data_IF_881398500194
#
_entry.id   IF_881398500194
#
_cell.length_a   1.000
_cell.length_b   1.000
_cell.length_c   1.000
_cell.angle_alpha   90.00
_cell.angle_beta   90.00
_cell.angle_gamma   90.00
#
_symmetry.space_group_name_H-M   'P 1'
#
loop_
_entity.id
_entity.type
_entity.pdbx_description
1 polymer ?
#
# COMPACT_ATOMS: atom_id res chain seq x y z
N UNK A 1 -42.36 11.87 14.57
CA UNK A 1 -41.79 11.40 13.40
C UNK A 1 -40.35 12.14 13.08
N UNK A 2 -39.74 11.21 12.25
CA UNK A 2 -38.58 11.22 12.15
C UNK A 2 -38.57 12.95 11.19
N UNK A 3 -38.08 14.21 11.57
CA UNK A 3 -38.07 15.00 10.44
C UNK A 3 -37.18 15.09 8.97
N UNK A 4 -36.63 13.76 8.79
CA UNK A 4 -35.69 12.94 8.04
C UNK A 4 -36.42 11.83 7.63
N UNK A 5 -36.03 11.60 6.26
CA UNK A 5 -36.04 10.64 5.63
C UNK A 5 -35.04 9.60 5.48
N UNK A 6 -34.72 8.14 5.28
CA UNK A 6 -33.67 7.24 4.76
C UNK A 6 -32.97 8.06 3.95
N UNK A 7 -33.53 8.50 2.54
CA UNK A 7 -32.72 9.39 1.57
C UNK A 7 -32.01 10.28 2.54
N UNK A 8 -32.56 10.76 3.41
CA UNK A 8 -31.80 12.16 3.83
C UNK A 8 -30.34 11.61 4.11
N UNK A 9 -30.96 10.71 5.07
CA UNK A 9 -29.41 10.30 5.76
C UNK A 9 -28.71 9.12 4.70
N UNK A 10 -28.76 8.55 3.58
CA UNK A 10 -28.18 8.12 2.86
C UNK A 10 -27.17 9.68 2.01
N UNK A 11 -28.37 10.39 1.59
CA UNK A 11 -27.48 11.62 1.54
C UNK A 11 -26.46 12.37 1.69
N UNK A 12 -26.56 12.86 3.28
CA UNK A 12 -25.56 13.42 4.54
C UNK A 12 -24.59 12.12 4.07
N UNK A 13 -24.59 11.00 4.02
CA UNK A 13 -23.66 9.74 4.18
C UNK A 13 -22.89 9.79 2.82
N UNK A 14 -23.40 10.29 2.22
CA UNK A 14 -22.72 10.11 1.04
C UNK A 14 -21.77 11.50 0.80
N UNK A 15 -22.33 12.66 1.07
CA UNK A 15 -21.65 13.71 1.24
C UNK A 15 -20.54 13.76 2.58
N UNK A 16 -20.52 12.87 3.31
CA UNK A 16 -19.40 13.40 4.64
C UNK A 16 -18.66 12.50 4.62
N UNK A 17 -18.78 11.38 4.21
CA UNK A 17 -18.55 9.69 4.17
C UNK A 17 -18.71 9.27 5.31
N UNK A 18 -19.24 9.55 6.40
CA UNK A 18 -19.34 9.33 7.73
C UNK A 18 -20.37 7.74 7.70
N UNK A 19 -19.78 7.10 9.26
CA UNK A 19 -21.20 5.66 8.96
C UNK A 19 -22.36 6.60 9.15
N UNK A 20 -22.80 5.66 9.44
CA UNK A 20 -24.46 5.55 9.07
C UNK A 20 -25.56 5.77 10.76
N UNK A 21 -24.46 5.44 11.86
CA UNK A 21 -25.15 5.95 13.37
C UNK A 21 -24.71 7.13 13.39
N UNK A 22 -23.30 7.81 12.92
CA UNK A 22 -22.79 9.14 13.32
C UNK A 22 -24.19 10.44 12.37
N UNK A 23 -24.06 9.99 11.12
CA UNK A 23 -25.05 10.80 9.92
C UNK A 23 -26.83 10.40 10.71
N UNK A 24 -27.16 9.15 10.92
CA UNK A 24 -28.26 8.91 11.65
C UNK A 24 -28.63 10.18 13.18
N UNK A 25 -27.74 10.27 13.98
CA UNK A 25 -27.41 10.49 15.12
C UNK A 25 -27.12 12.28 15.33
N UNK A 26 -26.37 12.51 14.27
CA UNK A 26 -26.28 14.02 13.93
C UNK A 26 -27.73 14.84 13.22
N UNK A 27 -28.53 14.15 12.23
CA UNK A 27 -29.52 14.35 11.63
C UNK A 27 -30.59 14.60 13.20
N UNK A 28 -30.71 13.76 13.95
CA UNK A 28 -31.46 13.43 14.82
C UNK A 28 -31.80 14.86 16.15
N UNK A 29 -30.28 15.07 16.39
CA UNK A 29 -29.87 16.35 16.74
C UNK A 29 -29.92 17.76 16.37
N UNK A 30 -30.29 17.51 15.13
CA UNK A 30 -30.25 18.57 14.10
C UNK A 30 -31.72 18.84 13.67
N UNK A 31 -32.41 17.95 14.57
CA UNK A 31 -33.68 18.27 14.18
C UNK A 31 -34.15 17.91 12.34
N UNK A 32 -33.53 17.33 11.49
CA UNK A 32 -33.29 17.00 10.09
C UNK A 32 -32.99 18.00 9.28
N UNK A 33 -32.10 19.24 9.84
CA UNK A 33 -31.30 20.26 9.32
C UNK A 33 -29.95 19.69 9.01
N UNK A 34 -29.71 18.99 7.51
CA UNK A 34 -28.67 18.53 6.83
C UNK A 34 -27.44 19.24 7.11
N UNK A 35 -27.07 20.77 7.11
CA UNK A 35 -25.76 21.35 7.70
C UNK A 35 -25.79 21.40 8.96
N UNK A 36 -26.53 21.75 9.65
CA UNK A 36 -26.29 21.79 10.94
C UNK A 36 -25.99 20.64 11.34
N UNK A 37 -26.54 19.24 10.93
CA UNK A 37 -25.88 17.80 11.11
C UNK A 37 -24.77 17.39 10.77
N UNK A 38 -23.85 18.25 9.44
CA UNK A 38 -23.11 18.04 9.39
C UNK A 38 -21.62 18.65 10.32
N UNK A 39 -22.11 20.21 10.97
CA UNK A 39 -21.66 20.90 11.79
C UNK A 39 -21.03 19.71 12.77
N UNK A 40 -22.19 19.48 13.64
CA UNK A 40 -22.03 18.27 14.66
C UNK A 40 -21.24 16.79 14.25
N UNK A 41 -21.59 16.55 12.82
CA UNK A 41 -20.34 15.32 13.08
C UNK A 41 -19.06 15.64 12.94
N UNK A 42 -18.90 16.99 12.69
CA UNK A 42 -17.34 17.58 12.61
C UNK A 42 -17.12 17.79 13.85
N UNK A 43 -17.66 18.02 14.81
CA UNK A 43 -17.17 18.89 16.12
C UNK A 43 -16.89 18.04 17.13
N UNK A 44 -18.30 16.32 16.85
CA UNK A 44 -18.03 15.42 17.35
C UNK A 44 -16.60 14.44 17.21
N UNK A 45 -16.50 14.45 15.92
CA UNK A 45 -15.28 13.65 15.33
C UNK A 45 -14.37 14.09 16.14
N UNK A 46 -14.07 15.64 16.13
CA UNK A 46 -12.30 16.13 15.99
C UNK A 46 -12.60 15.78 17.98
N UNK A 47 -13.83 16.18 18.87
CA UNK A 47 -13.77 15.46 20.41
C UNK A 47 -13.52 14.17 20.28
N UNK A 48 -13.76 12.95 19.55
CA UNK A 48 -13.90 11.81 19.99
C UNK A 48 -12.14 11.28 18.86
N UNK A 49 -11.65 11.99 18.40
CA UNK A 49 -10.25 11.38 17.69
C UNK A 49 -9.33 10.90 18.35
N UNK A 50 -8.50 11.86 19.68
CA UNK A 50 -8.03 11.11 20.32
C UNK A 50 -8.04 10.08 21.60
N UNK A 51 -9.86 9.59 21.75
CA UNK A 51 -9.87 7.98 21.70
C UNK A 51 -10.07 6.97 20.81
N UNK A 52 -9.61 7.67 19.40
CA UNK A 52 -9.43 6.41 18.37
C UNK A 52 -8.04 6.16 18.12
N UNK A 53 -7.25 6.91 18.62
CA UNK A 53 -5.71 6.76 18.48
C UNK A 53 -5.36 4.91 18.78
N UNK A 54 -5.84 4.51 20.11
CA UNK A 54 -5.76 2.84 20.25
C UNK A 54 -6.27 1.92 19.14
N UNK A 55 -7.25 2.70 18.06
CA UNK A 55 -8.01 1.70 17.13
C UNK A 55 -7.10 0.89 16.03
N UNK A 56 -7.18 -0.17 15.80
CA UNK A 56 -6.73 -0.60 14.67
C UNK A 56 -7.43 -0.09 13.12
N UNK A 57 -6.24 -0.08 12.13
CA UNK A 57 -6.63 0.79 11.04
C UNK A 57 -6.07 -0.59 9.87
N UNK A 58 -7.02 -1.53 9.64
CA UNK A 58 -6.48 -2.73 9.33
C UNK A 58 -6.78 -2.44 7.83
N UNK A 59 -7.76 -1.49 6.99
CA UNK A 59 -8.13 -1.20 6.29
C UNK A 59 -7.83 -0.17 5.17
N UNK A 60 -8.14 0.63 4.04
CA UNK A 60 -7.50 1.44 3.61
C UNK A 60 -7.71 1.28 1.78
N UNK A 61 -6.38 2.44 0.90
CA UNK A 61 -5.88 2.25 0.34
C UNK A 61 -4.40 2.52 -0.50
N UNK A 62 -4.07 2.45 -1.32
CA UNK A 62 -2.58 2.39 -1.92
C UNK A 62 -2.68 3.00 -3.06
N UNK A 63 -2.43 4.73 -3.25
CA UNK A 63 -2.40 5.17 -4.40
C UNK A 63 -1.05 5.77 -4.62
N UNK A 64 -0.42 5.82 -6.00
CA UNK A 64 0.64 6.29 -6.89
C UNK A 64 0.44 6.93 -8.01
N UNK A 65 1.18 7.47 -8.53
CA UNK A 65 1.85 8.59 -9.62
C UNK A 65 3.31 8.11 -9.94
N UNK A 66 3.13 8.23 -11.08
CA UNK A 66 4.75 8.07 -12.08
C UNK A 66 4.58 9.63 -12.54
N UNK A 67 5.66 10.49 -12.20
CA UNK A 67 6.11 11.56 -13.00
C UNK A 67 7.48 11.77 -13.58
N UNK A 68 6.49 12.04 -15.52
CA UNK A 68 7.85 12.15 -16.40
C UNK A 68 8.60 10.75 -16.43
N UNK A 69 7.62 9.37 -16.26
CA UNK A 69 8.34 8.43 -16.31
C UNK A 69 9.46 7.62 -15.87
N UNK A 70 10.06 8.78 -14.77
CA UNK A 70 11.44 8.26 -14.12
C UNK A 70 11.32 8.50 -12.49
N UNK A 71 10.36 8.93 -12.08
CA UNK A 71 9.91 9.16 -10.61
C UNK A 71 8.47 8.21 -10.10
N UNK A 72 8.77 7.17 -9.36
CA UNK A 72 7.44 6.38 -9.24
C UNK A 72 7.15 7.03 -7.36
N UNK A 73 6.26 7.65 -7.29
CA UNK A 73 5.60 7.95 -5.43
C UNK A 73 4.20 7.26 -5.45
N UNK A 74 4.51 6.40 -4.03
CA UNK A 74 3.35 5.64 -3.40
C UNK A 74 2.80 5.97 -2.02
N UNK A 75 1.60 6.06 -1.70
CA UNK A 75 1.82 5.99 -0.53
C UNK A 75 0.24 5.00 -0.04
N UNK A 76 0.50 4.56 1.41
CA UNK A 76 -0.74 4.12 2.17
C UNK A 76 -1.34 4.48 2.77
N UNK A 77 -2.92 4.64 2.80
CA UNK A 77 -3.26 5.39 3.74
C UNK A 77 -4.25 4.54 4.32
N UNK A 78 -4.33 4.32 5.38
CA UNK A 78 -5.04 3.24 6.18
C UNK A 78 -6.81 4.13 6.76
N UNK A 79 -7.54 2.91 7.14
CA UNK A 79 -8.52 3.28 7.54
C UNK A 79 -9.20 2.22 8.52
N UNK A 80 -10.21 2.33 9.30
CA UNK A 80 -10.92 1.37 10.26
C UNK A 80 -11.75 0.32 9.36
N UNK A 81 -12.59 0.54 8.42
CA UNK A 81 -13.49 -0.03 7.67
C UNK A 81 -13.12 -0.06 6.06
N UNK A 82 -13.70 -1.18 5.49
CA UNK A 82 -13.47 -0.99 4.07
C UNK A 82 -14.96 -0.47 3.95
N UNK A 83 -15.78 0.13 4.53
CA UNK A 83 -17.03 1.25 4.04
C UNK A 83 -15.98 2.52 3.46
N UNK A 84 -15.19 2.89 4.87
CA UNK A 84 -14.78 3.89 4.92
C UNK A 84 -13.40 4.23 3.37
N UNK A 85 -12.80 3.15 3.65
CA UNK A 85 -12.02 2.71 2.53
C UNK A 85 -12.62 3.17 0.97
N UNK A 86 -13.73 2.80 0.39
CA UNK A 86 -14.22 2.96 -0.67
C UNK A 86 -14.94 4.15 -0.82
N UNK A 87 -14.89 5.15 0.12
CA UNK A 87 -15.69 6.43 -0.12
C UNK A 87 -15.31 7.43 -0.96
N UNK A 88 -16.15 8.63 -1.49
CA UNK A 88 -15.17 9.62 -2.34
C UNK A 88 -14.27 10.28 -1.47
N UNK A 89 -14.77 11.18 -0.18
CA UNK A 89 -13.97 11.60 0.67
C UNK A 89 -12.73 11.02 1.20
N UNK A 90 -12.80 9.53 1.10
CA UNK A 90 -11.57 8.85 1.65
C UNK A 90 -10.13 9.02 0.69
N UNK A 91 -10.87 8.98 -0.90
CA UNK A 91 -10.31 8.33 -1.95
C UNK A 91 -10.03 10.15 -2.36
N UNK A 92 -9.94 11.39 -2.08
CA UNK A 92 -10.04 12.08 -2.50
C UNK A 92 -9.27 12.82 -0.92
N UNK A 93 -8.88 12.31 0.14
CA UNK A 93 -7.73 12.58 0.79
C UNK A 93 -6.30 11.68 0.52
N UNK A 94 -6.72 10.57 -0.10
CA UNK A 94 -5.32 9.84 -0.02
C UNK A 94 -4.65 10.03 -1.65
N UNK A 95 -5.62 11.41 -2.66
CA UNK A 95 -5.32 11.81 -3.58
C UNK A 95 -4.30 13.37 -3.31
N UNK A 96 -4.97 13.69 -2.30
CA UNK A 96 -4.26 15.35 -1.59
C UNK A 96 -2.84 14.37 -1.06
N UNK A 97 -2.86 13.30 0.06
CA UNK A 97 -1.73 12.83 0.76
C UNK A 97 -0.58 12.78 -0.59
N UNK A 98 -1.03 12.00 -1.73
CA UNK A 98 -0.14 11.49 -2.57
C UNK A 98 0.48 12.98 -3.51
N UNK A 99 -0.44 14.23 -3.42
CA UNK A 99 0.30 15.03 -3.87
C UNK A 99 1.31 16.03 -3.51
N UNK A 100 0.90 15.74 -1.74
CA UNK A 100 1.91 16.46 -1.07
C UNK A 100 3.25 15.34 -0.73
N UNK A 101 3.18 14.11 -1.12
CA UNK A 101 4.17 13.25 -0.93
C UNK A 101 5.36 13.41 -1.91
N UNK A 102 4.73 14.14 -3.27
CA UNK A 102 4.74 14.23 -4.71
C UNK A 102 5.93 15.38 -4.56
N UNK A 103 5.09 16.38 -3.88
CA UNK A 103 5.35 17.65 -3.77
C UNK A 103 7.04 17.91 -2.85
N UNK A 104 6.32 16.85 -1.43
CA UNK A 104 7.48 17.33 -0.35
C UNK A 104 8.90 16.45 -0.32
N UNK A 105 9.04 15.59 -1.65
CA UNK A 105 9.98 14.72 -1.64
C UNK A 105 9.66 13.61 -0.63
N UNK A 106 9.58 13.32 0.35
CA UNK A 106 9.15 12.91 1.25
C UNK A 106 9.42 11.58 1.45
N UNK A 107 10.80 10.99 2.03
CA UNK A 107 11.22 9.63 2.04
C UNK A 107 10.31 8.67 3.10
N UNK A 108 9.59 9.03 4.34
CA UNK A 108 8.99 8.29 5.37
C UNK A 108 8.02 9.29 5.11
N UNK A 109 7.03 8.41 6.25
CA UNK A 109 5.52 9.21 6.66
C UNK A 109 5.86 10.10 7.84
N UNK A 110 6.89 10.30 8.79
CA UNK A 110 6.95 11.06 9.85
C UNK A 110 7.48 12.46 9.44
N UNK A 111 8.18 12.54 8.10
CA UNK A 111 8.69 14.01 7.14
C UNK A 111 7.15 14.10 6.34
N UNK A 112 6.59 13.64 5.78
CA UNK A 112 5.53 13.48 5.05
C UNK A 112 4.32 14.47 6.22
N UNK A 113 3.79 13.63 7.16
CA UNK A 113 3.16 14.04 8.01
C UNK A 113 3.25 15.97 8.63
N UNK A 114 4.73 16.36 8.81
CA UNK A 114 4.96 17.66 9.13
C UNK A 114 5.00 18.65 7.83
N UNK A 115 4.51 17.79 6.77
CA UNK A 115 4.99 19.05 5.47
C UNK A 115 3.57 19.88 5.48
N UNK A 116 3.56 20.76 5.23
CA UNK A 116 2.31 21.76 5.01
C UNK A 116 1.12 21.90 4.05
N UNK A 117 0.21 21.50 4.51
CA UNK A 117 -0.47 21.54 3.44
C UNK A 117 -1.71 22.42 4.00
N UNK A 118 -2.46 23.70 2.79
CA UNK A 118 -3.19 24.69 3.06
C UNK A 118 -3.00 25.44 4.61
N UNK A 119 -1.74 25.39 4.31
CA UNK A 119 -1.32 26.81 5.58
C UNK A 119 -1.11 25.91 7.66
N UNK A 120 -1.37 24.57 7.29
CA UNK A 120 -1.15 23.48 8.32
C UNK A 120 -0.25 22.21 7.92
N UNK A 121 0.13 21.67 9.39
CA UNK A 121 1.30 20.46 8.81
C UNK A 121 -0.52 19.35 7.89
N UNK A 122 0.17 18.39 7.19
CA UNK A 122 -0.56 17.52 6.82
C UNK A 122 -1.34 16.48 7.88
N UNK A 123 -0.56 16.17 8.83
CA UNK A 123 -1.04 15.73 10.11
C UNK A 123 -2.18 15.82 10.94
N UNK A 124 -2.85 17.60 10.57
CA UNK A 124 -4.06 17.59 11.17
C UNK A 124 -4.71 17.53 10.53
N UNK A 125 -4.54 17.73 8.70
CA UNK A 125 -5.71 17.67 7.80
C UNK A 125 -5.93 16.61 7.70
N UNK A 126 -4.96 15.10 8.03
CA UNK A 126 -5.52 13.61 8.05
C UNK A 126 -6.39 13.64 9.22
N UNK A 127 -6.08 13.89 10.43
CA UNK A 127 -7.37 13.84 11.73
C UNK A 127 -8.09 14.93 11.32
N UNK A 128 -8.61 16.05 10.80
CA UNK A 128 -9.83 16.73 10.34
C UNK A 128 -10.74 15.92 9.98
N UNK A 129 -9.92 15.36 8.73
CA UNK A 129 -10.63 14.60 7.48
C UNK A 129 -11.39 13.14 8.36
N UNK A 130 -10.34 12.24 9.02
CA UNK A 130 -10.67 11.20 10.09
C UNK A 130 -11.58 11.59 10.74
N UNK A 131 -11.68 12.96 11.43
CA UNK A 131 -12.75 13.08 12.44
C UNK A 131 -14.32 13.27 11.50
N UNK A 132 -14.65 13.93 10.64
CA UNK A 132 -15.32 13.77 9.32
C UNK A 132 -15.97 12.10 9.36
N UNK A 133 -15.25 11.56 8.90
CA UNK A 133 -14.98 10.10 8.66
C UNK A 133 -15.68 9.12 9.64
N UNK A 134 -15.61 10.06 10.78
CA UNK A 134 -16.03 9.17 11.93
C UNK A 134 -14.64 8.17 12.41
N UNK A 135 -13.84 7.82 11.89
CA UNK A 135 -12.47 6.57 11.64
C UNK A 135 -11.14 7.28 11.95
N UNK A 136 -10.19 6.59 12.81
CA UNK A 136 -8.98 6.60 12.61
C UNK A 136 -8.41 6.49 10.91
N UNK A 137 -7.55 7.54 10.76
CA UNK A 137 -7.06 7.92 9.05
C UNK A 137 -5.99 7.46 9.67
N UNK A 138 -4.78 6.82 9.16
CA UNK A 138 -3.12 6.99 9.06
C UNK A 138 -2.57 7.10 7.80
N UNK A 139 -1.70 7.63 7.55
CA UNK A 139 -0.78 7.82 6.64
C UNK A 139 0.58 6.76 7.04
N UNK A 140 0.35 5.54 6.75
CA UNK A 140 1.36 4.19 7.20
C UNK A 140 2.66 4.34 6.57
N UNK A 141 2.90 4.92 5.42
CA UNK A 141 3.90 5.06 4.79
C UNK A 141 3.98 5.32 3.41
N UNK A 142 5.25 5.71 3.19
CA UNK A 142 5.21 6.34 1.87
C UNK A 142 6.30 6.10 0.91
N UNK A 143 6.69 5.66 -0.72
CA UNK A 143 7.82 5.25 -1.19
C UNK A 143 7.85 6.06 -2.22
N UNK A 144 9.35 6.16 -2.35
CA UNK A 144 9.55 6.97 -3.96
C UNK A 144 10.91 5.83 -4.54
N UNK A 145 10.51 5.62 -5.80
CA UNK A 145 11.13 4.93 -6.36
C UNK A 145 11.70 6.10 -7.82
N UNK A 146 13.04 6.09 -7.86
CA UNK A 146 13.52 6.51 -9.62
C UNK A 146 14.35 6.30 -10.25
N UNK A 147 14.22 6.02 -11.16
CA UNK A 147 15.27 5.14 -12.76
C UNK A 147 15.10 5.71 -13.73
N UNK A 148 15.60 5.21 -14.83
CA UNK A 148 15.28 5.81 -16.04
C UNK A 148 13.82 5.64 -17.33
N UNK A 149 13.23 4.30 -16.66
CA UNK A 149 12.01 4.11 -16.39
C UNK A 149 11.37 3.63 -15.29
N UNK A 150 9.77 4.40 -14.69
CA UNK A 150 9.30 3.54 -13.42
C UNK A 150 8.20 3.44 -14.22
N UNK A 151 7.24 1.95 -13.79
CA UNK A 151 6.05 1.83 -13.56
C UNK A 151 5.68 1.61 -12.34
N UNK A 152 3.74 2.09 -12.49
CA UNK A 152 3.09 2.13 -11.31
C UNK A 152 2.37 1.09 -11.10
N UNK A 153 2.23 -0.12 -10.79
CA UNK A 153 0.84 -1.01 -10.82
C UNK A 153 0.39 -1.67 -9.60
N UNK A 154 -1.06 -0.58 -10.07
CA UNK A 154 -2.47 -0.85 -8.95
C UNK A 154 -3.68 -1.91 -8.86
N UNK A 155 -3.28 -2.57 -7.85
CA UNK A 155 -4.70 -3.69 -8.11
C UNK A 155 -5.36 -3.65 -7.21
N UNK A 156 -6.51 -4.10 -7.78
CA UNK A 156 -7.80 -3.93 -6.72
C UNK A 156 -8.65 -5.42 -6.27
N UNK A 157 -7.90 -5.94 -5.38
CA UNK A 157 -8.38 -7.11 -4.58
C UNK A 157 -9.72 -7.67 -4.78
N UNK A 158 -10.82 -6.32 -4.71
CA UNK A 158 -12.08 -6.65 -5.31
C UNK A 158 -12.45 -5.77 -6.15
N UNK A 159 -13.66 -5.94 -6.59
CA UNK A 159 -14.49 -4.81 -7.85
C UNK A 159 -14.86 -3.47 -7.19
N UNK A 160 -15.27 -3.48 -5.68
CA UNK A 160 -15.99 -2.35 -4.59
C UNK A 160 -15.06 -1.87 -3.94
N UNK A 161 -13.75 -2.07 -4.11
CA UNK A 161 -12.65 -1.65 -2.93
C UNK A 161 -11.35 -0.99 -4.02
N UNK A 162 -10.60 0.05 -3.53
CA UNK A 162 -9.82 0.87 -4.46
C UNK A 162 -8.74 0.05 -4.12
N UNK A 163 -7.68 0.20 -4.70
CA UNK A 163 -6.35 -0.10 -5.22
C UNK A 163 -5.49 -0.83 -3.58
N UNK A 164 -5.55 -2.11 -3.04
CA UNK A 164 -5.61 -2.41 -1.97
C UNK A 164 -3.90 -2.89 -2.05
N UNK A 165 -3.13 -2.99 -2.88
CA UNK A 165 -2.23 -3.28 -3.68
C UNK A 165 -1.51 -2.29 -4.41
N UNK A 166 0.10 -1.86 -4.21
CA UNK A 166 0.43 -1.25 -5.16
C UNK A 166 1.94 -1.32 -5.56
N UNK A 167 2.58 -1.17 -6.66
CA UNK A 167 4.03 -1.37 -6.56
C UNK A 167 4.22 -0.10 -7.68
N UNK A 168 5.84 0.33 -7.49
CA UNK A 168 6.55 0.92 -7.64
C UNK A 168 7.34 -0.22 -8.44
N UNK A 169 8.57 -0.08 -10.25
CA UNK A 169 9.20 -1.00 -10.09
C UNK A 169 10.25 0.14 -11.16
N UNK A 170 11.36 0.01 -11.13
CA UNK A 170 12.67 0.83 -11.96
C UNK A 170 13.44 -0.01 -12.66
N UNK A 171 13.81 0.41 -13.75
CA UNK A 171 14.74 -0.12 -14.70
C UNK A 171 15.50 1.31 -15.33
N UNK A 172 17.00 0.64 -15.54
CA UNK A 172 17.65 1.26 -15.81
C UNK A 172 17.89 0.84 -17.36
N UNK A 173 16.97 1.93 -18.28
CA UNK A 173 16.51 1.34 -19.42
C UNK A 173 15.55 1.81 -20.13
N UNK A 174 15.18 2.37 -21.48
CA UNK A 174 14.43 3.73 -22.10
C UNK A 174 13.71 2.54 -23.32
N UNK A 175 12.47 3.57 -23.68
CA UNK A 175 11.35 3.02 -24.54
C UNK A 175 10.49 2.15 -24.18
N UNK A 176 9.95 1.86 -25.35
CA UNK A 176 8.41 0.35 -25.07
C UNK A 176 8.75 -0.71 -24.36
N UNK A 177 10.09 -0.87 -25.02
CA UNK A 177 10.60 -2.84 -24.17
C UNK A 177 11.22 -2.58 -22.44
N UNK A 178 11.44 -0.89 -22.51
CA UNK A 178 11.90 -1.04 -20.99
C UNK A 178 10.57 -0.60 -20.43
N UNK A 179 9.55 0.10 -20.84
CA UNK A 179 8.49 0.30 -20.20
C UNK A 179 7.55 -1.26 -20.18
N UNK A 180 7.25 -1.97 -21.47
CA UNK A 180 6.77 -3.50 -21.12
C UNK A 180 7.12 -4.08 -20.21
N UNK A 181 8.69 -4.02 -19.78
CA UNK A 181 9.11 -5.15 -19.06
C UNK A 181 9.01 -4.44 -17.82
N UNK A 182 9.41 -2.88 -17.37
CA UNK A 182 8.95 -2.53 -16.15
C UNK A 182 7.69 -3.07 -15.53
N UNK A 183 6.49 -2.55 -16.14
CA UNK A 183 4.91 -3.17 -16.28
C UNK A 183 4.75 -4.09 -15.80
N UNK A 184 5.36 -5.49 -16.50
CA UNK A 184 5.16 -6.84 -16.27
C UNK A 184 5.98 -7.04 -14.93
N UNK A 185 7.20 -6.87 -15.06
CA UNK A 185 7.52 -7.22 -13.84
C UNK A 185 6.64 -6.30 -12.60
N UNK A 186 6.45 -5.47 -12.42
CA UNK A 186 5.36 -4.76 -11.13
C UNK A 186 4.22 -5.71 -11.25
N UNK A 187 3.15 -6.03 -12.09
CA UNK A 187 2.15 -6.63 -11.74
C UNK A 187 3.00 -8.45 -11.63
N UNK A 188 4.18 -8.90 -12.05
CA UNK A 188 4.35 -9.78 -11.58
C UNK A 188 4.73 -9.99 -9.57
N UNK A 189 5.55 -8.69 -9.41
CA UNK A 189 5.82 -8.18 -7.63
C UNK A 189 4.21 -8.06 -7.21
N UNK A 190 3.55 -7.68 -7.52
CA UNK A 190 2.29 -7.21 -7.15
C UNK A 190 1.84 -9.02 -6.52
N UNK A 191 1.47 -10.22 -7.26
CA UNK A 191 0.85 -11.29 -7.45
C UNK A 191 2.16 -12.17 -6.27
N UNK A 192 3.57 -12.15 -6.58
CA UNK A 192 4.37 -12.92 -5.67
C UNK A 192 4.85 -12.50 -4.81
N UNK A 193 4.99 -11.61 -4.15
CA UNK A 193 5.41 -10.61 -3.13
C UNK A 193 6.69 -10.58 -2.51
N UNK A 194 7.57 -10.41 -3.52
CA UNK A 194 8.92 -10.69 -3.19
C UNK A 194 9.57 -9.61 -2.00
N UNK A 195 10.82 -10.09 -0.94
CA UNK A 195 10.69 -8.39 -0.12
C UNK A 195 12.04 -8.58 -0.58
N UNK A 196 12.98 -8.85 -1.42
CA UNK A 196 14.16 -8.04 -1.93
C UNK A 196 14.04 -8.09 -3.59
N UNK A 197 15.00 -7.55 -4.02
CA UNK A 197 15.35 -7.29 -5.39
C UNK A 197 16.23 -8.62 -6.14
N UNK A 198 17.52 -8.37 -5.16
CA UNK A 198 18.77 -9.45 -5.12
C UNK A 198 18.91 -9.76 -3.96
N UNK A 199 19.59 -10.83 -4.09
CA UNK A 199 20.21 -11.82 -2.87
C UNK A 199 20.82 -11.31 -2.08
N UNK A 200 22.13 -10.02 -2.65
CA UNK A 200 23.08 -9.80 -1.61
C UNK A 200 22.33 -8.43 -0.81
N UNK A 201 21.30 -8.28 -1.31
CA UNK A 201 19.97 -7.65 -0.28
C UNK A 201 19.16 -8.18 1.19
N UNK A 202 19.57 -9.71 0.71
CA UNK A 202 19.03 -10.61 2.22
C UNK A 202 19.91 -10.29 3.36
N UNK A 203 19.90 -10.00 4.44
CA UNK A 203 20.36 -9.93 5.68
C UNK A 203 20.87 -11.39 6.03
N UNK A 204 22.45 -11.52 6.49
CA UNK A 204 22.81 -12.45 6.65
C UNK A 204 22.71 -13.60 7.56
N UNK A 205 22.19 -12.65 8.95
CA UNK A 205 21.36 -13.64 10.14
C UNK A 205 20.45 -14.25 9.59
N UNK A 206 19.51 -13.87 7.82
CA UNK A 206 18.12 -14.91 7.98
C UNK A 206 18.64 -15.63 6.89
N UNK A 207 19.86 -15.51 6.18
CA UNK A 207 20.14 -16.93 5.05
C UNK A 207 20.60 -17.58 6.09
N UNK A 208 21.64 -17.58 6.75
CA UNK A 208 22.45 -18.25 7.87
C UNK A 208 21.14 -18.86 8.97
N UNK A 209 20.12 -18.67 9.30
CA UNK A 209 18.86 -18.82 9.88
C UNK A 209 18.11 -20.09 9.08
N UNK A 210 18.06 -19.84 8.11
CA UNK A 210 17.63 -20.47 7.13
C UNK A 210 17.94 -21.65 6.58
N UNK A 211 19.42 -21.55 6.04
CA UNK A 211 20.09 -22.87 6.04
C UNK A 211 20.02 -23.68 7.63
N UNK A 212 20.51 -23.07 8.50
CA UNK A 212 20.18 -23.98 9.46
C UNK A 212 19.06 -24.78 9.58
N UNK A 213 18.11 -24.38 9.35
CA UNK A 213 16.44 -24.98 9.11
C UNK A 213 16.70 -25.72 8.36
N UNK A 214 16.87 -25.60 7.08
CA UNK A 214 17.49 -26.38 6.43
C UNK A 214 17.90 -28.05 6.54
N UNK A 215 19.09 -27.82 7.16
CA UNK A 215 20.05 -29.05 7.40
C UNK A 215 19.66 -29.56 8.48
N UNK A 216 19.25 -29.00 9.90
CA UNK A 216 18.19 -29.82 10.80
C UNK A 216 17.25 -30.40 10.38
N UNK A 217 16.24 -29.78 9.30
CA UNK A 217 15.09 -31.00 8.96
C UNK A 217 16.06 -31.94 7.65
N UNK A 218 16.99 -31.79 6.60
CA UNK A 218 17.36 -32.60 6.22
C UNK A 218 17.71 -33.79 6.96
N UNK A 219 18.40 -33.45 8.10
CA UNK A 219 19.17 -34.87 9.08
C UNK A 219 17.75 -35.07 9.38
N UNK A 220 16.79 -34.81 10.28
CA UNK A 220 15.56 -34.84 10.82
C UNK A 220 14.72 -35.94 9.76
N UNK A 221 15.00 -36.04 8.47
CA UNK A 221 14.31 -36.88 7.26
C UNK A 221 15.41 -37.97 6.97
N UNK A 222 16.55 -37.98 7.51
CA UNK A 222 17.07 -39.08 7.71
C UNK A 222 17.85 -39.36 6.41
N UNK A 223 18.02 -38.03 5.53
CA UNK A 223 19.16 -37.62 4.33
C UNK A 223 20.78 -38.06 4.53
N UNK A 224 21.32 -38.91 3.75
CA UNK A 224 22.16 -39.32 4.01
C UNK A 224 23.36 -38.02 3.96
N UNK A 225 24.31 -37.70 5.15
CA UNK A 225 25.03 -36.98 5.83
C UNK A 225 26.06 -36.58 4.25
N UNK A 226 26.39 -37.32 3.26
CA UNK A 226 26.92 -36.93 1.84
C UNK A 226 26.23 -35.86 1.24
N UNK A 227 24.93 -36.37 0.96
CA UNK A 227 24.05 -35.92 0.37
C UNK A 227 23.42 -33.93 0.98
N UNK A 228 24.14 -33.90 2.25
CA UNK A 228 23.02 -32.86 3.29
C UNK A 228 23.45 -31.52 2.42
N UNK A 229 24.77 -31.43 1.80
CA UNK A 229 25.32 -29.70 1.62
C UNK A 229 24.22 -29.37 0.01
N UNK A 230 23.94 -29.86 -0.40
CA UNK A 230 23.99 -30.13 -1.69
C UNK A 230 21.45 -29.98 -1.51
N UNK A 231 21.38 -30.67 -0.89
CA UNK A 231 19.96 -30.44 -0.05
C UNK A 231 19.74 -29.51 0.46
N UNK A 232 20.47 -29.34 1.33
CA UNK A 232 20.46 -27.42 2.00
C UNK A 232 20.76 -26.33 1.06
N UNK A 233 21.64 -26.71 0.03
CA UNK A 233 21.79 -25.47 -1.07
C UNK A 233 20.55 -25.35 -1.59
N UNK A 234 20.07 -26.61 -2.50
CA UNK A 234 18.14 -26.77 -3.44
C UNK A 234 16.85 -26.13 -2.09
N UNK A 235 17.28 -26.26 -0.84
CA UNK A 235 16.60 -25.93 -0.39
C UNK A 235 16.35 -23.83 0.03
N UNK A 236 17.90 -23.77 0.00
CA UNK A 236 17.79 -22.31 0.14
C UNK A 236 17.38 -21.60 -1.36
N UNK A 237 17.51 -21.71 -1.84
CA UNK A 237 17.79 -21.92 -3.65
C UNK A 237 16.21 -21.80 -4.17
N UNK A 238 15.51 -22.16 -3.17
CA UNK A 238 13.87 -22.64 -2.94
C UNK A 238 13.04 -21.18 -2.08
N UNK A 239 14.07 -21.15 -1.11
CA UNK A 239 13.70 -20.03 -0.40
C UNK A 239 14.21 -18.24 -0.74
N UNK A 240 14.96 -18.41 -1.96
CA UNK A 240 15.63 -17.06 -2.14
C UNK A 240 14.66 -16.74 -3.41
N UNK A 241 13.92 -17.94 -4.61
CA UNK A 241 12.50 -17.86 -5.09
C UNK A 241 11.34 -17.31 -4.89
N UNK A 242 11.47 -17.58 -3.26
CA UNK A 242 10.13 -16.61 -2.58
C UNK A 242 10.75 -15.28 -2.51
N UNK A 243 11.64 -14.95 -2.14
CA UNK A 243 11.95 -13.56 -1.11
C UNK A 243 12.41 -13.00 -2.25
N UNK A 244 13.16 -13.33 -3.39
CA UNK A 244 14.11 -12.37 -3.93
C UNK A 244 13.03 -12.36 -5.43
N UNK A 245 13.16 -10.84 -5.86
CA UNK A 245 12.47 -10.90 -6.87
C UNK A 245 13.31 -11.46 -8.75
N UNK A 246 14.17 -10.92 -8.46
CA UNK A 246 15.49 -11.77 -9.87
C UNK A 246 15.60 -13.22 -9.85
N UNK A 247 14.74 -13.79 -8.65
CA UNK A 247 15.35 -14.98 -8.77
C UNK A 247 13.82 -15.95 -8.73
N UNK A 248 12.90 -14.96 -8.76
CA UNK A 248 11.34 -15.23 -8.59
C UNK A 248 11.19 -16.35 -10.59
N UNK A 249 10.68 -17.10 -10.32
CA UNK A 249 9.69 -17.73 -12.02
C UNK A 249 8.79 -16.85 -12.74
N UNK A 250 8.94 -16.13 -13.61
CA UNK A 250 7.90 -15.41 -14.37
C UNK A 250 6.56 -15.28 -14.20
N UNK A 251 5.52 -14.74 -13.81
CA UNK A 251 4.22 -15.55 -13.54
C UNK A 251 4.06 -15.54 -15.01
N UNK A 252 4.03 -15.08 -16.20
CA UNK A 252 3.64 -15.49 -17.81
C UNK A 252 4.65 -16.68 -18.13
N UNK A 253 5.40 -16.27 -18.03
CA UNK A 253 6.49 -17.49 -18.41
C UNK A 253 7.18 -18.27 -17.42
N UNK A 254 6.83 -19.41 -16.59
CA UNK A 254 7.52 -19.74 -15.39
C UNK A 254 8.74 -20.34 -15.53
N UNK A 255 8.99 -21.11 -17.01
CA UNK A 255 10.38 -21.22 -17.64
C UNK A 255 11.42 -20.45 -17.40
N UNK A 256 11.36 -19.05 -17.31
CA UNK A 256 12.07 -17.93 -17.01
C UNK A 256 11.97 -16.81 -15.88
N UNK A 257 13.19 -16.73 -15.39
CA UNK A 257 13.38 -16.08 -14.10
C UNK A 257 12.78 -15.13 -14.36
N UNK A 258 12.51 -13.91 -13.14
CA UNK A 258 12.31 -12.58 -13.28
C UNK A 258 13.45 -11.48 -13.90
N UNK A 259 14.69 -12.01 -13.32
CA UNK A 259 15.98 -11.71 -14.40
C UNK A 259 16.42 -11.83 -15.74
N UNK A 260 16.12 -13.23 -15.99
CA UNK A 260 16.34 -13.15 -17.63
C UNK A 260 15.19 -12.44 -18.41
N UNK A 261 14.01 -12.64 -18.64
CA UNK A 261 13.05 -12.01 -18.81
C UNK A 261 13.44 -10.14 -18.98
N UNK A 262 13.90 -9.88 -17.60
CA UNK A 262 14.83 -8.15 -18.20
C UNK A 262 15.91 -8.26 -18.69
N UNK A 263 16.91 -9.46 -18.55
CA UNK A 263 18.01 -8.94 -19.63
C UNK A 263 17.86 -9.58 -20.97
N UNK A 264 16.62 -10.36 -21.63
CA UNK A 264 16.04 -10.27 -22.92
C UNK A 264 15.30 -9.02 -23.39
N UNK A 265 14.88 -8.07 -22.08
CA UNK A 265 14.26 -6.95 -23.02
C UNK A 265 15.44 -5.48 -22.47
N UNK A 266 16.67 -6.10 -22.40
CA UNK A 266 17.83 -5.73 -22.78
C UNK A 266 18.00 -4.19 -21.45
N UNK A 267 17.19 -4.19 -20.30
CA UNK A 267 16.97 -3.73 -19.10
C UNK A 267 17.83 -4.17 -18.04
N UNK A 268 18.08 -3.51 -16.74
CA UNK A 268 18.53 -3.45 -15.57
C UNK A 268 17.55 -2.81 -14.91
N UNK A 269 17.36 -3.61 -13.25
CA UNK A 269 16.52 -3.53 -12.57
C UNK A 269 17.47 -2.46 -11.42
N UNK A 270 16.62 -1.74 -10.83
CA UNK A 270 17.41 -0.69 -10.37
C UNK A 270 16.46 -0.64 -8.65
N UNK A 271 15.57 -0.70 -8.62
CA UNK A 271 14.79 -0.34 -7.31
C UNK A 271 13.14 -1.16 -7.45
N UNK A 272 12.53 -1.25 -6.57
CA UNK A 272 10.96 -1.79 -6.48
C UNK A 272 10.68 -0.89 -4.87
N UNK A 273 9.19 -1.11 -4.82
CA UNK A 273 8.62 -0.82 -4.11
C UNK A 273 7.16 -1.82 -4.01
N UNK A 274 6.71 -2.26 -2.66
CA UNK A 274 5.58 -2.90 -2.56
C UNK A 274 4.68 -2.44 -1.37
N UNK A 275 3.75 -2.14 -1.63
CA UNK A 275 2.26 -1.99 -0.49
C UNK A 275 1.31 -2.42 -0.96
N UNK A 276 1.03 -3.48 0.46
CA UNK A 276 -0.60 -4.21 0.49
C UNK A 276 -0.95 -3.29 2.02
N UNK A 277 -2.33 -3.16 1.40
CA UNK A 277 -3.08 -2.27 2.78
C UNK A 277 -3.11 -3.70 4.38
N UNK A 278 -2.57 -3.28 5.02
CA UNK A 278 -2.60 -3.62 6.41
C UNK A 278 -1.52 -4.74 6.54
N UNK A 279 -0.82 -4.70 5.97
CA UNK A 279 0.26 -5.86 5.99
C UNK A 279 1.50 -5.21 6.61
#
# INVERSE_FOLDING_TARGET
MANYTAADIKALRERTGAGMMDVKKALDEANGDADKAMELIRIKGLKGATKREGRSTAEGLVAAKVIDGTVGVMVELNCETDFVAKSAKFIELADRVLAAAIESAAADAETLLAYEVDGKPLSEVVVEEGAILGEKVVVRRVARVEGKTVDAYLHKTSKDLPAQVGVLFAVDGEGDAAFTAAHDIAVHTAAYAPTYLTRDEVPSDIVENERRIADETARAEGKPEAALPKIVEGRLTGFFKEIVLLDQPFAKDAKKTVAAVLEEAGVKPTAFARFRVGA
#
